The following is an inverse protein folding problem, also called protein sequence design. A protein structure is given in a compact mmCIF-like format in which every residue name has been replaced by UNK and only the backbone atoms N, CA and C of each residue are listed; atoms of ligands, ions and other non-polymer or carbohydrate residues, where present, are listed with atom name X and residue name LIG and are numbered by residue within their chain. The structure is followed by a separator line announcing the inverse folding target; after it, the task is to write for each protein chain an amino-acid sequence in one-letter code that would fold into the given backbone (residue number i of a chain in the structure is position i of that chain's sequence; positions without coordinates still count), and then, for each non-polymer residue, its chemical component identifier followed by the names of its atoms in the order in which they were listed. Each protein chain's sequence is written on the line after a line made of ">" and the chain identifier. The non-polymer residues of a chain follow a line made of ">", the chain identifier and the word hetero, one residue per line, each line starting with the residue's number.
data_IF_269659115748
#
_entry.id   IF_269659115748
#
_cell.length_a   1.000
_cell.length_b   1.000
_cell.length_c   1.000
_cell.angle_alpha   90.00
_cell.angle_beta   90.00
_cell.angle_gamma   90.00
#
_symmetry.space_group_name_H-M   'P 1'
#
loop_
_entity.id
_entity.type
_entity.pdbx_description
1 polymer ?
#
# COMPACT_ATOMS: atom_id res chain seq x y z
N UNK A 1 -20.15 -21.30 12.09
CA UNK A 1 -20.25 -20.90 10.70
C UNK A 1 -20.52 -19.14 10.27
N UNK A 2 -21.48 -18.33 10.87
CA UNK A 2 -21.03 -17.10 10.61
C UNK A 2 -19.62 -16.43 11.47
N UNK A 3 -19.61 -17.05 12.19
CA UNK A 3 -17.87 -16.35 13.35
C UNK A 3 -16.52 -16.85 12.44
N UNK A 4 -16.73 -17.75 11.49
CA UNK A 4 -15.80 -18.18 10.69
C UNK A 4 -15.85 -17.12 9.57
N UNK A 5 -16.76 -16.94 8.30
CA UNK A 5 -16.97 -16.05 7.77
C UNK A 5 -16.72 -14.47 8.19
N UNK A 6 -17.01 -13.94 9.08
CA UNK A 6 -16.91 -12.89 9.57
C UNK A 6 -15.22 -12.56 9.86
N UNK A 7 -14.50 -13.66 10.31
CA UNK A 7 -13.17 -13.52 11.11
C UNK A 7 -12.80 -13.84 9.93
N UNK A 8 -12.71 -14.46 8.40
CA UNK A 8 -11.82 -14.71 7.57
C UNK A 8 -12.48 -13.79 6.45
N UNK A 9 -13.49 -13.02 6.58
CA UNK A 9 -13.73 -11.97 5.86
C UNK A 9 -14.25 -12.30 4.64
N UNK A 10 -14.30 -13.46 4.40
CA UNK A 10 -14.41 -14.48 3.22
C UNK A 10 -15.88 -14.84 2.76
N UNK A 11 -16.68 -15.40 1.67
CA UNK A 11 -17.32 -15.98 1.46
C UNK A 11 -17.12 -16.74 0.61
N UNK A 12 -17.50 -18.37 -0.03
CA UNK A 12 -17.41 -18.81 -1.01
C UNK A 12 -18.08 -18.69 -2.10
N UNK A 13 -17.74 -18.15 -3.53
CA UNK A 13 -18.76 -17.81 -4.02
C UNK A 13 -20.33 -18.23 -4.13
N UNK A 14 -20.15 -20.06 -4.67
CA UNK A 14 -20.98 -21.22 -4.86
C UNK A 14 -22.31 -20.92 -3.72
N UNK A 15 -21.09 -20.91 -2.27
CA UNK A 15 -22.23 -20.63 -0.74
C UNK A 15 -22.83 -19.53 -1.01
N UNK A 16 -22.20 -18.32 -1.88
CA UNK A 16 -22.79 -17.11 -1.75
C UNK A 16 -24.28 -17.11 -2.61
N UNK A 17 -24.11 -18.00 -4.03
CA UNK A 17 -24.92 -18.42 -4.57
C UNK A 17 -26.21 -18.73 -4.35
N UNK A 18 -25.83 -19.77 -2.97
CA UNK A 18 -26.98 -20.64 -2.61
C UNK A 18 -27.91 -19.81 -1.50
N UNK A 19 -27.75 -18.59 -0.80
CA UNK A 19 -27.79 -17.98 -0.26
C UNK A 19 -29.31 -17.60 -1.20
N UNK A 20 -30.65 -17.52 -0.40
CA UNK A 20 -31.41 -15.99 -0.79
C UNK A 20 -30.84 -14.56 -0.26
N UNK A 21 -31.87 -13.95 -1.81
CA UNK A 21 -31.09 -12.29 -1.74
C UNK A 21 -31.29 -11.71 -0.62
N UNK A 22 -32.37 -12.07 0.42
CA UNK A 22 -32.08 -11.25 1.61
C UNK A 22 -31.10 -11.42 2.79
N UNK A 23 -30.62 -13.00 2.64
CA UNK A 23 -29.68 -13.63 3.48
C UNK A 23 -28.31 -13.25 3.16
N UNK A 24 -28.23 -12.82 1.72
CA UNK A 24 -26.74 -12.06 1.20
C UNK A 24 -27.12 -10.67 1.67
N UNK A 25 -27.86 -10.33 1.71
CA UNK A 25 -28.18 -8.76 2.05
C UNK A 25 -27.53 -8.63 3.60
N UNK A 26 -28.41 -9.32 4.24
CA UNK A 26 -27.65 -9.69 5.99
C UNK A 26 -26.62 -9.77 6.26
N UNK A 27 -26.12 -10.94 5.38
CA UNK A 27 -24.58 -11.00 5.25
C UNK A 27 -23.69 -9.89 5.13
N UNK A 28 -23.58 -9.54 4.29
CA UNK A 28 -22.92 -8.34 3.43
C UNK A 28 -23.00 -7.10 4.52
N UNK A 29 -24.30 -6.88 5.55
CA UNK A 29 -24.23 -6.25 6.66
C UNK A 29 -23.48 -6.67 7.92
N UNK A 30 -23.74 -7.80 8.39
CA UNK A 30 -22.70 -8.28 9.08
C UNK A 30 -21.05 -8.51 8.82
N UNK A 31 -21.04 -8.11 7.39
CA UNK A 31 -19.79 -8.48 7.28
C UNK A 31 -19.33 -6.73 7.11
N UNK A 32 -19.67 -5.82 6.59
CA UNK A 32 -19.70 -4.24 6.62
C UNK A 32 -19.84 -4.06 8.87
N UNK A 33 -20.64 -4.29 9.63
CA UNK A 33 -20.67 -3.87 10.50
C UNK A 33 -18.94 -4.50 11.36
N UNK A 34 -18.57 -5.79 10.80
CA UNK A 34 -17.41 -6.41 11.53
C UNK A 34 -16.16 -5.50 10.30
N UNK A 35 -16.09 -5.51 9.33
CA UNK A 35 -14.94 -4.15 8.82
C UNK A 35 -14.92 -3.09 9.91
N UNK A 36 -15.84 -2.25 9.94
CA UNK A 36 -16.62 -1.13 10.65
C UNK A 36 -15.26 -1.49 12.19
N UNK A 37 -15.78 -2.30 12.65
CA UNK A 37 -15.59 -2.83 14.24
C UNK A 37 -14.07 -3.35 14.26
N UNK A 38 -13.56 -3.54 13.37
CA UNK A 38 -12.32 -4.04 13.14
C UNK A 38 -11.65 -2.92 13.06
N UNK A 39 -11.98 -1.74 12.23
CA UNK A 39 -11.27 -0.18 11.93
C UNK A 39 -11.75 0.20 13.12
N UNK A 40 -12.47 0.32 14.01
CA UNK A 40 -11.86 0.90 14.94
C UNK A 40 -11.52 0.49 15.84
N UNK A 41 -11.39 -1.05 16.00
CA UNK A 41 -10.28 -1.61 16.96
C UNK A 41 -8.98 -1.16 16.72
N UNK A 42 -8.77 -1.16 15.20
CA UNK A 42 -7.32 -1.10 14.82
C UNK A 42 -6.70 0.66 15.03
N UNK A 43 -7.59 1.40 15.08
CA UNK A 43 -7.44 3.06 15.78
C UNK A 43 -7.66 2.79 16.73
N UNK A 44 -7.95 2.12 17.86
CA UNK A 44 -8.36 2.72 18.84
C UNK A 44 -6.73 1.82 19.48
N UNK A 45 -6.37 0.36 18.73
CA UNK A 45 -4.92 0.21 19.15
C UNK A 45 -3.58 1.25 18.60
N UNK A 46 -4.10 1.72 17.67
CA UNK A 46 -3.30 2.76 17.00
C UNK A 46 -2.48 4.30 18.31
N UNK A 47 -4.32 3.94 18.80
CA UNK A 47 -4.24 5.12 19.87
C UNK A 47 -3.74 5.02 21.54
N UNK A 48 -3.94 3.43 21.51
CA UNK A 48 -3.35 2.90 22.76
C UNK A 48 -2.04 2.91 22.26
N UNK A 49 -1.76 2.39 21.00
CA UNK A 49 -0.17 2.58 20.92
C UNK A 49 0.73 3.76 20.73
N UNK A 50 0.27 4.75 20.91
CA UNK A 50 0.39 5.67 20.43
C UNK A 50 0.69 6.45 21.99
N UNK A 51 -0.25 6.46 22.80
CA UNK A 51 -0.58 6.66 24.29
C UNK A 51 0.81 5.69 25.00
N UNK A 52 1.30 4.52 24.76
CA UNK A 52 2.02 3.91 25.29
C UNK A 52 3.61 4.23 25.12
N UNK A 53 3.69 4.06 23.76
CA UNK A 53 4.78 4.80 23.17
C UNK A 53 5.57 6.06 23.77
N UNK A 54 4.16 7.23 24.00
CA UNK A 54 4.29 8.25 25.30
C UNK A 54 4.41 7.70 26.57
N UNK A 55 4.67 6.75 27.31
CA UNK A 55 4.99 6.44 27.89
C UNK A 55 6.56 5.45 28.46
N UNK A 56 6.89 4.90 27.17
CA UNK A 56 7.84 4.34 27.05
C UNK A 56 8.99 4.86 26.82
N UNK A 57 8.71 5.99 26.49
CA UNK A 57 9.91 6.72 25.64
C UNK A 57 10.63 7.93 26.75
N UNK A 58 10.29 7.59 28.36
CA UNK A 58 10.75 8.49 29.84
C UNK A 58 12.08 7.52 29.96
N UNK A 59 12.87 7.56 28.79
CA UNK A 59 14.66 7.69 29.03
C UNK A 59 15.44 7.50 27.47
N UNK A 60 15.55 8.72 27.69
CA UNK A 60 17.07 9.32 26.63
C UNK A 60 16.40 8.49 25.60
N UNK A 61 15.36 9.02 24.46
CA UNK A 61 15.26 8.77 23.21
C UNK A 61 15.73 10.51 22.80
N UNK A 62 16.82 10.68 21.97
CA UNK A 62 16.84 11.95 21.08
C UNK A 62 15.60 12.76 20.86
N UNK A 63 15.79 14.02 21.96
CA UNK A 63 14.58 14.82 21.77
C UNK A 63 14.25 15.46 20.69
N UNK A 64 13.24 15.14 19.78
CA UNK A 64 12.86 15.93 19.06
C UNK A 64 11.04 15.64 19.33
N UNK A 65 11.20 16.71 20.05
CA UNK A 65 9.47 17.37 20.64
C UNK A 65 8.71 18.53 19.07
N UNK A 66 7.63 17.23 18.70
CA UNK A 66 6.85 18.67 17.51
C UNK A 66 6.58 19.81 18.72
N UNK A 67 7.34 21.46 18.38
CA UNK A 67 6.18 21.91 19.42
C UNK A 67 6.28 23.07 18.23
N UNK A 68 4.40 22.85 18.27
CA UNK A 68 3.65 23.35 17.33
C UNK A 68 4.01 25.44 17.78
N UNK A 69 4.57 26.18 16.03
CA UNK A 69 4.63 27.56 16.73
C UNK A 69 3.25 28.33 16.63
N UNK A 70 2.58 29.04 17.47
CA UNK A 70 1.91 29.92 17.63
C UNK A 70 1.68 31.12 16.92
N UNK A 71 0.66 31.46 16.18
CA UNK A 71 0.37 32.61 15.30
C UNK A 71 0.04 33.86 16.69
N UNK A 72 -0.05 34.89 15.90
CA UNK A 72 -0.85 36.29 16.86
C UNK A 72 -2.04 35.92 17.23
N UNK A 73 -2.58 35.49 16.98
CA UNK A 73 -4.14 34.92 17.05
C UNK A 73 -3.83 33.28 18.59
N UNK A 74 -2.88 33.73 18.99
CA UNK A 74 -2.63 32.04 19.29
C UNK A 74 -3.11 31.12 19.45
N UNK A 75 -3.28 30.56 18.40
CA UNK A 75 -3.97 29.40 17.26
C UNK A 75 -2.18 29.03 16.49
N UNK A 76 -2.50 27.78 16.26
CA UNK A 76 -1.26 26.88 15.47
C UNK A 76 -0.54 27.84 14.23
N UNK A 77 0.19 28.17 14.26
CA UNK A 77 0.88 28.72 12.79
C UNK A 77 1.30 27.71 12.01
N UNK A 78 0.65 28.26 10.69
CA UNK A 78 1.03 27.46 9.59
C UNK A 78 1.64 28.64 8.42
N UNK A 79 2.63 28.11 8.22
CA UNK A 79 3.19 28.77 6.90
C UNK A 79 3.08 28.21 5.84
N UNK A 80 2.51 28.61 4.78
CA UNK A 80 2.19 27.71 3.22
C UNK A 80 3.22 28.58 2.59
N UNK A 81 4.13 27.91 1.77
CA UNK A 81 5.11 28.37 0.96
C UNK A 81 4.22 28.36 -0.17
N UNK A 82 4.67 29.90 -0.24
CA UNK A 82 4.28 31.10 -1.40
C UNK A 82 3.58 31.89 -1.05
N UNK A 83 2.70 31.33 0.16
CA UNK A 83 1.68 32.75 0.06
C UNK A 83 1.83 33.94 0.97
N UNK A 84 2.99 33.84 1.43
CA UNK A 84 3.67 34.62 1.85
C UNK A 84 4.08 36.24 1.31
N UNK A 85 4.11 37.12 1.52
CA UNK A 85 4.06 38.96 0.95
C UNK A 85 6.21 38.94 0.31
N UNK A 86 6.98 38.12 1.00
CA UNK A 86 8.25 38.00 0.78
C UNK A 86 8.87 36.47 0.43
N UNK A 87 8.03 35.22 0.23
CA UNK A 87 8.00 34.23 -0.12
C UNK A 87 8.18 34.11 -1.74
N UNK A 88 8.91 33.29 -2.84
CA UNK A 88 8.27 32.82 -4.07
C UNK A 88 6.92 32.22 -4.23
N UNK A 89 6.21 32.77 -4.99
CA UNK A 89 5.39 31.30 -5.36
C UNK A 89 5.54 29.72 -5.63
N UNK A 90 4.70 29.19 -4.91
CA UNK A 90 4.93 27.37 -4.66
C UNK A 90 5.60 27.09 -6.40
N UNK A 91 4.93 27.39 -7.42
CA UNK A 91 4.80 27.08 -8.51
C UNK A 91 6.54 27.80 -8.89
N UNK A 92 6.97 28.67 -8.66
CA UNK A 92 8.19 29.21 -8.96
C UNK A 92 9.34 28.73 -8.17
N UNK A 93 9.07 27.88 -6.96
CA UNK A 93 10.02 27.59 -5.89
C UNK A 93 10.23 25.98 -6.67
N UNK A 94 8.46 25.20 -7.40
CA UNK A 94 9.22 23.91 -8.44
C UNK A 94 9.68 24.07 -8.85
N UNK A 95 9.40 25.08 -10.14
CA UNK A 95 10.42 25.14 -11.41
C UNK A 95 11.48 25.39 -11.06
N UNK A 96 11.94 26.27 -9.79
CA UNK A 96 13.48 26.32 -9.53
C UNK A 96 14.42 25.01 -9.87
N UNK A 97 13.42 24.01 -8.59
CA UNK A 97 14.00 22.86 -8.41
C UNK A 97 14.07 22.17 -9.43
N UNK A 98 13.29 22.25 -10.02
CA UNK A 98 13.28 21.14 -11.63
C UNK A 98 14.24 21.81 -12.43
N UNK A 99 14.88 22.75 -12.63
CA UNK A 99 15.83 23.17 -13.59
C UNK A 99 17.23 23.25 -13.17
N UNK A 100 17.14 23.05 -11.53
CA UNK A 100 18.23 22.83 -10.90
C UNK A 100 18.78 21.13 -10.98
N UNK A 101 17.63 20.19 -10.98
CA UNK A 101 17.72 18.93 -11.12
C UNK A 101 17.97 18.64 -12.95
N UNK A 102 17.91 19.10 -13.74
CA UNK A 102 17.81 19.69 -15.08
C UNK A 102 19.43 19.61 -15.39
N UNK A 103 19.77 21.01 -14.55
CA UNK A 103 21.54 21.09 -14.38
C UNK A 103 21.99 19.70 -14.38
N UNK A 104 21.67 19.37 -12.93
CA UNK A 104 22.85 18.13 -12.14
C UNK A 104 22.46 17.02 -13.36
N UNK A 105 21.38 16.37 -13.88
CA UNK A 105 21.16 15.66 -14.98
C UNK A 105 22.31 15.83 -16.01
N UNK A 106 22.64 17.27 -16.63
CA UNK A 106 22.86 17.78 -17.73
C UNK A 106 24.97 17.47 -17.78
N UNK A 107 25.13 17.47 -16.26
CA UNK A 107 26.40 17.83 -15.83
C UNK A 107 26.72 16.15 -15.95
N UNK A 108 26.40 15.13 -14.99
CA UNK A 108 26.24 13.85 -15.41
C UNK A 108 26.27 13.16 -16.70
N UNK A 109 25.24 13.51 -17.56
CA UNK A 109 25.80 13.34 -18.69
C UNK A 109 27.17 13.42 -19.25
N UNK A 110 27.23 15.00 -19.06
CA UNK A 110 28.64 15.68 -19.89
C UNK A 110 29.75 14.94 -19.41
N UNK A 111 29.95 14.55 -17.51
CA UNK A 111 30.96 14.02 -17.39
C UNK A 111 31.14 12.52 -17.57
N UNK A 112 29.76 11.60 -18.31
CA UNK A 112 30.12 10.42 -18.73
C UNK A 112 30.76 10.61 -20.04
N UNK A 113 30.20 11.44 -20.75
CA UNK A 113 30.99 11.86 -22.12
C UNK A 113 32.41 12.65 -21.90
N UNK A 114 32.65 12.75 -20.81
CA UNK A 114 34.16 12.94 -21.21
C UNK A 114 34.96 11.90 -20.60
N UNK A 115 34.24 11.23 -19.82
CA UNK A 115 34.83 9.92 -19.43
C UNK A 115 35.09 8.72 -19.92
N UNK A 116 34.21 9.08 -21.22
CA UNK A 116 34.11 8.25 -22.64
C UNK A 116 34.74 8.79 -23.60
N UNK A 117 35.70 9.85 -23.76
CA UNK A 117 35.82 10.85 -24.93
C UNK A 117 38.04 10.31 -23.88
N UNK A 118 37.86 10.36 -23.20
CA UNK A 118 38.96 10.14 -21.75
C UNK A 118 39.64 9.07 -22.30
N UNK A 119 38.77 7.79 -21.98
CA UNK A 119 39.07 6.61 -22.15
C UNK A 119 39.80 6.00 -23.80
N UNK A 120 38.45 6.73 -24.60
CA UNK A 120 39.03 6.81 -25.98
C UNK A 120 40.59 7.37 -26.86
N UNK A 121 40.84 8.74 -26.00
CA UNK A 121 41.88 9.27 -25.88
C UNK A 121 42.74 8.54 -25.25
N UNK A 122 42.94 7.31 -24.31
CA UNK A 122 43.67 7.23 -23.53
C UNK A 122 44.30 5.98 -24.29
N UNK A 123 43.26 5.12 -25.56
CA UNK A 123 43.34 3.84 -26.09
C UNK A 123 44.12 4.73 -27.38
N UNK A 124 44.11 5.70 -27.93
CA UNK A 124 44.79 6.28 -28.89
C UNK A 124 45.87 6.65 -28.49
N UNK A 125 46.59 7.22 -27.32
CA UNK A 125 47.67 7.40 -26.62
C UNK A 125 48.55 6.40 -26.44
N UNK A 126 48.09 5.13 -26.02
CA UNK A 126 48.67 3.56 -25.79
C UNK A 126 49.32 3.49 -27.07
N UNK A 127 47.95 3.39 -28.29
CA UNK A 127 48.15 2.97 -29.55
C UNK A 127 49.98 3.92 -29.97
N UNK A 128 49.78 5.33 -29.92
CA UNK A 128 51.11 5.91 -30.16
C UNK A 128 52.48 5.58 -29.50
N UNK A 129 51.85 5.43 -28.25
CA UNK A 129 52.88 5.16 -27.19
C UNK A 129 53.96 3.67 -28.06
N UNK A 130 53.05 3.12 -28.29
CA UNK A 130 53.53 1.94 -28.66
C UNK A 130 54.42 2.28 -30.15
N UNK A 131 53.67 2.80 -31.05
CA UNK A 131 53.83 3.38 -32.29
C UNK A 131 55.58 3.96 -31.88
N UNK A 132 55.97 5.21 -31.15
CA UNK A 132 56.75 5.75 -30.73
C UNK A 132 58.21 5.49 -30.30
N UNK A 133 57.40 4.04 -29.31
CA UNK A 133 58.52 3.11 -28.98
C UNK A 133 59.18 2.79 -29.90
N UNK A 134 58.55 2.21 -31.20
CA UNK A 134 59.30 1.53 -32.37
C UNK A 134 59.90 2.06 -32.96
N UNK A 135 59.90 3.73 -33.14
CA UNK A 135 60.48 4.73 -33.75
C UNK A 135 61.49 4.89 -32.71
N UNK A 136 61.81 4.96 -32.08
CA UNK A 136 62.85 5.70 -30.26
C UNK A 136 63.38 4.65 -30.26
N UNK A 137 63.18 3.24 -30.64
CA UNK A 137 64.26 2.21 -30.37
C UNK A 137 64.99 1.87 -31.96
N UNK A 138 64.05 2.23 -32.72
CA UNK A 138 64.87 2.02 -34.42
C UNK A 138 66.26 3.51 -34.19
N UNK A 139 65.62 4.86 -34.09
CA UNK A 139 66.50 6.23 -33.75
C UNK A 139 67.64 5.98 -32.60
N UNK A 140 67.46 4.52 -31.70
CA UNK A 140 68.23 4.37 -30.55
C UNK A 140 69.38 3.46 -30.95
N UNK A 141 68.67 2.38 -31.40
CA UNK A 141 70.07 1.34 -32.69
C UNK A 141 70.45 2.38 -33.56
N UNK A 142 70.25 2.70 -34.20
CA UNK A 142 70.74 4.08 -35.23
C UNK A 142 71.94 4.83 -34.39
N UNK A 143 71.73 5.45 -33.20
CA UNK A 143 72.34 6.51 -32.83
C UNK A 143 74.31 5.69 -32.01
N UNK A 144 73.38 4.78 -31.09
CA UNK A 144 74.11 3.67 -30.54
C UNK A 144 75.51 3.39 -31.98
N UNK A 145 75.23 2.60 -32.98
CA UNK A 145 76.06 2.75 -33.97
C UNK A 145 76.61 3.65 -34.66
N UNK A 146 76.18 4.78 -34.81
CA UNK A 146 76.97 5.81 -34.91
C UNK A 146 77.80 6.42 -34.17
N UNK A 147 77.77 5.61 -32.38
CA UNK A 147 78.12 6.38 -31.18
C UNK A 147 79.84 4.97 -31.34
N UNK A 148 79.59 4.38 -31.65
CA UNK A 148 80.73 2.73 -31.94
C UNK A 148 81.57 3.41 -33.19
N UNK A 149 80.72 3.79 -33.95
CA UNK A 149 81.51 4.43 -34.76
C UNK A 149 82.12 5.49 -34.70
N UNK A 150 81.88 6.48 -34.00
CA UNK A 150 82.91 7.74 -33.88
C UNK A 150 83.43 7.11 -32.18
N UNK A 151 83.46 6.34 -31.73
CA UNK A 151 84.39 5.73 -30.61
C UNK A 151 85.83 4.95 -30.85
N UNK A 152 85.52 4.61 -32.12
CA UNK A 152 86.25 4.26 -32.63
C UNK A 152 87.43 5.06 -33.53
N UNK A 153 86.55 6.41 -33.74
CA UNK A 153 87.26 7.60 -34.77
C UNK A 153 88.24 8.27 -33.79
N UNK A 154 87.50 8.69 -31.93
CA UNK A 154 87.73 9.02 -30.75
C UNK A 154 89.14 8.22 -30.18
N UNK A 155 88.92 7.08 -30.46
CA UNK A 155 89.93 6.42 -30.43
C UNK A 155 91.27 6.55 -30.81
N UNK A 156 91.29 6.27 -32.05
CA UNK A 156 92.06 6.94 -33.41
C UNK A 156 92.71 8.08 -33.21
N UNK A 157 91.46 9.39 -32.99
CA UNK A 157 92.12 10.78 -32.57
C UNK A 157 92.78 10.86 -30.96
N UNK A 158 92.61 10.14 -30.22
CA UNK A 158 92.78 10.46 -29.28
C UNK A 158 94.36 9.52 -28.64
N UNK A 159 94.59 8.95 -29.49
CA UNK A 159 96.06 8.34 -29.69
C UNK A 159 97.18 9.20 -29.87
N UNK A 160 96.31 9.86 -31.06
CA UNK A 160 97.23 11.46 -31.77
C UNK A 160 97.28 12.59 -30.77
N UNK A 161 96.29 12.55 -30.08
CA UNK A 161 96.61 13.44 -29.11
C UNK A 161 96.77 13.85 -27.79
N UNK A 162 97.66 13.17 -27.69
CA UNK A 162 99.19 12.18 -26.09
C UNK A 162 100.03 13.09 -26.06
N UNK A 163 100.25 13.89 -27.24
CA UNK A 163 101.22 14.75 -27.42
C UNK A 163 100.70 16.09 -27.61
N UNK A 164 100.06 16.82 -26.02
CA UNK A 164 100.36 18.34 -26.23
C UNK A 164 99.69 18.51 -24.47
N UNK A 165 100.91 19.63 -24.11
CA UNK A 165 100.38 19.76 -22.81
C UNK A 165 99.37 20.81 -22.49
N UNK A 166 98.99 20.69 -21.03
CA UNK A 166 99.08 21.82 -19.92
C UNK A 166 98.64 23.10 -20.35
N UNK A 167 97.62 23.50 -19.64
CA UNK A 167 97.70 24.27 -18.63
C UNK A 167 96.60 25.26 -18.47
N UNK A 168 96.38 25.72 -17.24
CA UNK A 168 95.71 26.54 -16.73
C UNK A 168 94.28 27.23 -16.97
N UNK A 169 93.24 27.51 -15.69
CA UNK A 169 92.98 28.65 -14.61
C UNK A 169 91.57 29.23 -15.35
N UNK A 170 90.60 29.63 -14.17
CA UNK A 170 88.91 30.48 -14.59
C UNK A 170 89.41 31.82 -14.56
N UNK A 171 88.48 32.08 -15.60
CA UNK A 171 87.68 33.28 -15.84
C UNK A 171 86.73 34.22 -15.56
N UNK A 172 86.51 35.34 -14.93
CA UNK A 172 84.90 35.59 -14.56
C UNK A 172 84.14 35.68 -15.71
N UNK A 173 83.20 35.57 -15.32
CA UNK A 173 81.28 35.71 -16.30
C UNK A 173 81.14 37.19 -16.41
N UNK A 174 81.42 37.54 -17.75
CA UNK A 174 80.36 38.69 -17.83
C UNK A 174 78.83 38.05 -18.78
N UNK A 175 78.03 38.63 -18.57
CA UNK A 175 76.52 38.15 -19.36
C UNK A 175 76.94 37.91 -20.66
N UNK A 176 76.39 35.85 -21.17
CA UNK A 176 76.91 35.64 -22.15
C UNK A 176 76.21 36.02 -23.57
N UNK A 177 75.92 36.04 -24.47
CA UNK A 177 74.80 35.84 -25.69
C UNK A 177 73.26 34.23 -25.43
N UNK A 178 74.38 33.18 -24.42
CA UNK A 178 73.00 32.12 -24.11
C UNK A 178 72.23 32.49 -22.66
N UNK A 179 72.29 34.05 -22.15
CA UNK A 179 71.72 34.50 -21.54
C UNK A 179 70.57 35.02 -22.20
N UNK A 180 70.63 35.48 -23.31
CA UNK A 180 69.86 36.36 -23.95
C UNK A 180 69.27 35.48 -24.95
N UNK A 181 69.45 34.54 -25.55
CA UNK A 181 68.56 33.26 -26.05
C UNK A 181 67.62 32.22 -25.12
N UNK A 182 68.30 32.23 -24.09
CA UNK A 182 67.69 31.26 -22.63
C UNK A 182 66.18 32.51 -22.37
N UNK A 183 66.51 34.12 -22.76
CA UNK A 183 65.29 34.71 -22.03
C UNK A 183 64.50 34.72 -23.42
N UNK A 184 64.53 34.78 -25.14
CA UNK A 184 64.12 34.81 -25.91
C UNK A 184 63.21 33.55 -25.97
N UNK A 185 63.66 32.25 -25.76
CA UNK A 185 62.93 31.20 -25.26
C UNK A 185 62.09 31.11 -24.28
N UNK A 186 62.37 31.86 -23.46
CA UNK A 186 61.45 32.00 -21.92
C UNK A 186 60.05 32.57 -22.39
N UNK A 187 60.66 34.10 -22.87
CA UNK A 187 59.34 34.48 -24.07
C UNK A 187 58.27 33.72 -24.87
N UNK A 188 58.71 33.08 -26.03
CA UNK A 188 58.13 32.46 -26.68
C UNK A 188 57.63 31.40 -25.98
N UNK A 189 57.97 30.49 -25.42
CA UNK A 189 57.27 29.87 -24.01
C UNK A 189 55.81 30.54 -23.16
N UNK A 190 56.41 31.45 -22.97
CA UNK A 190 55.39 32.12 -21.95
C UNK A 190 54.36 32.65 -22.93
N UNK A 191 54.59 33.13 -24.12
CA UNK A 191 53.68 33.54 -25.16
C UNK A 191 52.69 32.59 -25.63
N UNK A 192 53.35 31.42 -26.17
CA UNK A 192 52.83 30.09 -26.48
C UNK A 192 51.99 29.14 -25.35
N UNK A 193 52.70 29.02 -24.08
CA UNK A 193 51.55 28.98 -23.33
C UNK A 193 50.61 29.88 -22.98
N UNK A 194 50.39 31.28 -22.94
CA UNK A 194 48.90 32.00 -23.02
C UNK A 194 47.98 31.77 -24.30
N UNK A 195 48.73 31.51 -25.41
CA UNK A 195 48.04 31.32 -26.24
C UNK A 195 47.26 29.67 -25.63
N UNK A 196 47.62 28.68 -25.88
CA UNK A 196 47.29 27.37 -25.58
C UNK A 196 46.02 27.68 -24.04
N UNK A 197 46.67 28.31 -23.43
CA UNK A 197 45.31 28.49 -21.86
C UNK A 197 44.44 29.40 -22.70
N UNK A 198 44.71 30.13 -23.66
CA UNK A 198 43.67 30.88 -24.31
C UNK A 198 42.32 29.90 -25.28
N UNK A 199 42.99 29.55 -25.72
CA UNK A 199 42.19 28.24 -26.61
C UNK A 199 41.83 27.43 -25.60
N UNK A 200 42.43 26.56 -24.56
CA UNK A 200 42.00 25.55 -23.38
C UNK A 200 40.15 26.36 -22.95
N UNK A 201 40.70 27.54 -22.97
CA UNK A 201 39.32 28.66 -22.23
C UNK A 201 38.22 28.65 -23.20
N UNK A 202 38.51 29.08 -24.52
CA UNK A 202 37.52 28.96 -25.70
C UNK A 202 36.66 27.70 -25.91
N UNK A 203 37.61 26.73 -25.92
CA UNK A 203 37.57 25.34 -26.03
C UNK A 203 36.08 25.04 -24.09
N UNK A 204 36.31 25.34 -23.35
CA UNK A 204 35.57 25.12 -22.06
C UNK A 204 34.55 25.91 -21.87
N UNK A 205 34.68 27.17 -22.76
CA UNK A 205 33.20 28.32 -22.62
C UNK A 205 32.04 27.65 -23.44
N UNK A 206 32.96 26.73 -24.73
CA UNK A 206 31.79 25.99 -25.80
C UNK A 206 30.78 24.30 -25.22
N UNK A 207 32.01 23.84 -24.35
CA UNK A 207 31.44 22.95 -23.50
C UNK A 207 30.69 23.06 -22.44
N UNK A 208 30.66 24.55 -21.66
CA UNK A 208 29.95 25.10 -20.92
C UNK A 208 28.30 25.11 -21.86
N UNK A 209 28.32 25.82 -22.59
CA UNK A 209 27.29 26.59 -23.62
C UNK A 209 26.58 25.36 -24.37
N UNK A 210 27.22 23.98 -24.66
CA UNK A 210 26.56 23.28 -24.44
C UNK A 210 25.75 22.25 -23.28
N UNK A 211 26.43 22.47 -22.78
CA UNK A 211 25.90 21.96 -21.54
C UNK A 211 24.52 22.64 -20.62
N UNK A 212 24.66 24.13 -20.81
CA UNK A 212 23.76 25.30 -20.65
C UNK A 212 22.10 24.85 -21.65
N UNK A 213 22.74 24.44 -22.94
CA UNK A 213 21.62 23.77 -23.89
C UNK A 213 21.16 22.76 -23.71
N UNK A 214 22.21 21.48 -23.07
CA UNK A 214 21.25 20.58 -22.85
C UNK A 214 20.07 20.39 -21.25
N UNK A 215 21.05 21.25 -20.65
CA UNK A 215 20.13 21.93 -19.31
C UNK A 215 18.61 22.17 -19.97
N UNK A 216 18.50 23.18 -20.71
CA UNK A 216 17.07 23.82 -21.10
C UNK A 216 16.30 22.64 -21.85
N UNK A 217 16.95 21.98 -22.79
CA UNK A 217 16.31 20.91 -23.65
C UNK A 217 15.40 20.11 -22.49
N UNK A 218 16.69 19.56 -21.69
CA UNK A 218 15.70 18.98 -20.20
C UNK A 218 14.72 18.90 -19.55
N UNK A 219 14.52 20.82 -18.96
CA UNK A 219 13.86 21.51 -18.64
C UNK A 219 12.57 21.09 -19.31
N UNK A 220 12.87 21.70 -20.57
CA UNK A 220 12.03 21.91 -21.46
C UNK A 220 10.95 20.44 -21.77
N UNK A 221 11.04 19.25 -22.04
CA UNK A 221 11.01 18.35 -22.30
C UNK A 221 9.91 17.76 -20.93
N UNK A 222 10.47 18.09 -20.04
CA UNK A 222 10.11 17.38 -18.34
C UNK A 222 8.44 18.14 -18.33
N UNK A 223 8.57 20.08 -18.75
CA UNK A 223 7.75 20.92 -18.55
C UNK A 223 6.12 20.62 -19.47
N UNK A 224 6.62 19.89 -20.83
CA UNK A 224 5.73 19.24 -21.76
C UNK A 224 5.40 17.90 -21.20
N UNK A 225 5.82 17.64 -20.97
CA UNK A 225 5.60 16.10 -20.42
C UNK A 225 4.62 16.25 -18.66
N UNK A 226 4.69 17.34 -18.29
CA UNK A 226 3.82 17.70 -17.25
C UNK A 226 2.69 18.20 -17.74
N UNK A 227 2.80 18.96 -18.81
CA UNK A 227 1.55 19.50 -19.30
C UNK A 227 0.57 18.82 -20.23
N UNK A 228 1.33 17.59 -20.37
CA UNK A 228 0.60 16.57 -21.31
C UNK A 228 -0.23 16.16 -20.19
N UNK A 229 0.77 15.33 -19.74
CA UNK A 229 -0.50 14.49 -17.95
C UNK A 229 -1.25 15.39 -17.26
N UNK A 230 -1.46 16.62 -17.41
CA UNK A 230 -2.70 17.18 -16.91
C UNK A 230 -3.60 17.56 -17.63
N UNK A 231 -3.13 17.55 -19.06
CA UNK A 231 -4.59 17.84 -19.91
C UNK A 231 -5.26 16.48 -20.17
N UNK A 232 -4.63 15.18 -20.18
CA UNK A 232 -4.65 13.50 -20.00
C UNK A 232 -5.57 13.62 -18.45
N UNK A 233 -5.61 13.77 -17.74
CA UNK A 233 -5.97 13.77 -16.76
C UNK A 233 -7.38 14.70 -16.51
N UNK A 234 -7.44 15.64 -17.03
CA UNK A 234 -8.37 17.18 -17.46
C UNK A 234 -9.43 16.43 -18.65
N UNK A 235 -8.67 15.43 -19.43
CA UNK A 235 -9.73 15.00 -20.62
C UNK A 235 -10.18 14.02 -20.24
N UNK A 236 -9.89 13.20 -19.20
CA UNK A 236 -10.20 11.68 -19.04
C UNK A 236 -11.64 11.68 -18.76
N UNK A 237 -12.94 10.97 -19.53
CA UNK A 237 -13.83 10.85 -19.58
C UNK A 237 -14.13 10.16 -18.19
N UNK A 238 -13.45 8.94 -17.80
CA UNK A 238 -14.16 8.42 -16.14
C UNK A 238 -13.88 9.24 -15.52
N UNK A 239 -12.56 10.36 -15.09
CA UNK A 239 -12.60 10.95 -13.99
C UNK A 239 -13.90 11.94 -13.97
N UNK A 240 -14.05 12.58 -15.08
CA UNK A 240 -15.56 13.36 -15.37
C UNK A 240 -16.55 13.15 -15.00
N UNK A 241 -16.90 11.97 -15.33
CA UNK A 241 -18.06 11.05 -14.91
C UNK A 241 -18.14 10.53 -13.48
N UNK A 242 -17.13 10.10 -12.90
CA UNK A 242 -16.63 10.25 -11.31
C UNK A 242 -16.83 11.54 -10.60
N UNK A 243 -16.70 12.54 -11.31
CA UNK A 243 -17.04 13.71 -10.64
C UNK A 243 -17.97 14.49 -10.44
N UNK A 244 -18.99 14.23 -11.60
CA UNK A 244 -20.52 14.14 -11.69
C UNK A 244 -21.02 13.34 -10.83
N UNK A 245 -20.69 11.73 -10.86
CA UNK A 245 -21.86 11.28 -9.74
C UNK A 245 -21.33 11.67 -8.69
N UNK A 246 -19.84 11.94 -8.41
CA UNK A 246 -19.82 12.51 -6.86
C UNK A 246 -21.07 13.79 -6.11
N UNK A 247 -20.98 14.43 -7.25
CA UNK A 247 -21.67 16.01 -6.87
C UNK A 247 -23.14 16.07 -7.16
N UNK A 248 -23.34 14.66 -8.19
CA UNK A 248 -25.02 14.58 -7.77
C UNK A 248 -25.50 13.31 -6.82
N UNK A 249 -24.22 12.37 -6.17
CA UNK A 249 -24.53 12.04 -4.60
C UNK A 249 -24.64 12.88 -3.69
N UNK A 250 -24.03 13.88 -3.61
CA UNK A 250 -23.68 15.08 -2.45
C UNK A 250 -24.67 16.15 -2.53
N UNK A 251 -25.63 16.11 -3.66
CA UNK A 251 -26.82 16.90 -3.57
C UNK A 251 -27.94 16.21 -3.26
N UNK A 252 -27.73 14.79 -3.63
CA UNK A 252 -29.38 13.91 -3.15
C UNK A 252 -28.93 13.64 -1.81
N UNK A 253 -27.32 13.85 -0.76
CA UNK A 253 -27.29 14.04 0.48
C UNK A 253 -27.92 14.79 1.45
N UNK A 254 -27.41 16.47 0.63
CA UNK A 254 -28.42 17.35 0.81
C UNK A 254 -29.70 17.05 0.78
N UNK A 255 -30.31 17.08 0.07
CA UNK A 255 -31.93 17.13 -0.45
C UNK A 255 -32.33 16.27 0.69
N UNK A 256 -32.14 14.80 0.97
CA UNK A 256 -32.17 13.64 2.02
C UNK A 256 -32.06 14.74 3.55
N UNK A 257 -31.54 15.11 3.88
CA UNK A 257 -31.18 15.82 4.72
C UNK A 257 -31.79 17.45 5.30
N UNK A 258 -32.24 18.03 3.67
CA UNK A 258 -33.37 18.84 3.63
C UNK A 258 -34.98 18.24 3.95
N UNK A 259 -35.43 17.25 3.46
CA UNK A 259 -36.45 16.71 3.40
C UNK A 259 -36.04 16.25 4.70
N UNK A 260 -35.57 15.37 5.57
CA UNK A 260 -35.95 15.14 6.88
C UNK A 260 -35.66 16.45 8.03
N UNK A 261 -35.05 17.36 7.67
CA UNK A 261 -35.87 18.72 8.44
C UNK A 261 -36.84 19.26 8.35
N UNK A 262 -37.62 19.08 7.17
CA UNK A 262 -38.91 19.44 6.78
C UNK A 262 -39.78 18.89 7.32
N UNK A 263 -39.37 17.57 7.51
CA UNK A 263 -40.38 16.66 7.57
C UNK A 263 -40.53 16.54 9.50
N UNK A 264 -39.07 16.74 10.57
CA UNK A 264 -39.41 16.65 11.33
C UNK A 264 -40.09 18.17 11.79
N UNK A 265 -39.92 18.93 11.22
CA UNK A 265 -40.44 20.21 11.53
C UNK A 265 -42.06 20.63 11.55
N UNK A 266 -42.43 19.92 10.51
CA UNK A 266 -43.98 19.36 10.21
C UNK A 266 -44.23 18.45 11.05
N UNK A 267 -43.60 17.60 11.70
CA UNK A 267 -44.64 16.31 12.45
C UNK A 267 -44.16 17.33 13.66
N UNK A 268 -42.76 18.21 14.01
CA UNK A 268 -43.24 18.89 15.72
C UNK A 268 -44.25 19.70 15.63
N UNK A 269 -44.52 20.41 14.50
CA UNK A 269 -46.19 21.28 14.06
C UNK A 269 -46.98 20.43 14.56
N UNK A 270 -47.23 19.25 14.09
CA UNK A 270 -48.17 18.57 14.17
C UNK A 270 -48.59 18.17 15.48
N UNK A 271 -47.44 17.72 15.95
CA UNK A 271 -47.42 16.92 17.70
C UNK A 271 -47.68 17.97 18.93
N UNK A 272 -47.52 19.39 18.55
CA UNK A 272 -48.10 21.01 18.94
C UNK A 272 -49.35 21.20 18.89
N UNK A 273 -49.59 20.79 17.75
CA UNK A 273 -51.48 20.86 17.51
C UNK A 273 -51.90 20.09 18.04
N UNK A 274 -51.28 18.99 18.18
CA UNK A 274 -52.09 18.23 18.98
C UNK A 274 -52.45 17.74 20.67
N UNK A 275 -51.96 18.74 21.11
CA UNK A 275 -51.62 18.90 22.27
C UNK A 275 -50.92 18.38 23.58
N UNK A 276 -49.94 17.37 22.37
CA UNK A 276 -48.98 16.02 23.60
C UNK A 276 -48.20 16.56 24.36
N UNK A 277 -47.46 18.27 23.98
CA UNK A 277 -46.60 18.54 24.86
C UNK A 277 -47.51 19.44 26.40
N UNK A 278 -48.64 19.87 25.95
CA UNK A 278 -49.45 20.09 27.15
C UNK A 278 -50.04 19.24 28.05
N UNK A 279 -50.05 18.08 27.27
CA UNK A 279 -51.24 17.12 28.08
C UNK A 279 -49.81 16.39 29.11
N UNK A 280 -48.50 15.98 28.64
CA UNK A 280 -47.49 15.51 29.48
C UNK A 280 -46.83 16.80 30.55
N UNK A 281 -47.50 18.25 30.70
CA UNK A 281 -46.38 18.39 31.87
C UNK A 281 -47.76 18.53 32.66
N UNK A 282 -49.18 17.79 32.40
CA UNK A 282 -49.73 18.50 33.61
C UNK A 282 -50.20 17.25 34.66
N UNK A 283 -49.23 16.31 34.10
CA UNK A 283 -48.88 15.00 34.95
C UNK A 283 -47.72 14.63 36.01
N UNK A 284 -46.93 15.74 36.14
CA UNK A 284 -45.35 15.62 37.19
C UNK A 284 -45.22 16.89 37.92
N UNK A 285 -46.25 17.20 39.03
CA UNK A 285 -45.64 18.57 39.73
C UNK A 285 -44.24 18.20 40.26
N UNK A 286 -43.13 18.92 39.75
CA UNK A 286 -41.99 18.60 40.66
C UNK A 286 -40.89 19.46 39.42
N UNK A 287 -40.30 19.84 40.64
CA UNK A 287 -39.14 20.75 40.38
C UNK A 287 -38.18 19.95 39.17
N UNK A 288 -38.22 20.59 37.77
CA UNK A 288 -37.21 20.23 36.99
C UNK A 288 -35.62 20.61 36.97
N UNK A 289 -34.92 19.44 37.33
CA UNK A 289 -33.39 19.03 37.28
C UNK A 289 -33.08 18.95 35.84
N UNK A 290 -32.46 20.15 35.35
CA UNK A 290 -32.01 19.32 33.69
C UNK A 290 -31.10 17.64 34.10
N UNK A 291 -31.19 16.71 33.22
CA UNK A 291 -30.17 15.76 33.35
C UNK A 291 -28.79 16.19 33.01
N UNK A 292 -27.99 15.92 34.19
CA UNK A 292 -26.70 16.37 34.06
C UNK A 292 -25.96 15.77 32.84
N UNK A 293 -24.80 16.28 32.38
CA UNK A 293 -24.01 15.91 31.48
C UNK A 293 -23.31 15.04 31.94
N UNK A 294 -22.58 13.68 31.04
CA UNK A 294 -22.10 12.68 31.93
C UNK A 294 -20.56 13.02 32.16
N UNK A 295 -20.35 12.94 33.54
CA UNK A 295 -19.10 13.23 34.27
C UNK A 295 -17.84 12.56 33.09
N UNK A 296 -17.14 13.90 33.46
CA UNK A 296 -15.51 13.26 32.64
C UNK A 296 -14.72 11.88 33.28
N UNK A 297 -14.16 10.90 32.91
CA UNK A 297 -13.44 10.06 34.00
C UNK A 297 -12.14 10.40 34.67
N UNK A 298 -12.16 10.56 35.80
CA UNK A 298 -10.63 11.23 36.25
C UNK A 298 -10.10 9.57 36.67
N UNK A 299 -8.93 9.68 36.47
CA UNK A 299 -7.98 9.33 36.50
C UNK A 299 -7.29 9.06 37.60
N UNK A 300 -7.11 7.57 38.32
CA UNK A 300 -6.22 7.39 39.30
C UNK A 300 -6.23 5.84 39.49
N UNK A 301 -5.48 5.00 39.48
CA UNK A 301 -3.79 4.96 39.45
C UNK A 301 -3.20 3.98 39.30
N UNK A 302 -2.28 3.70 39.66
CA UNK A 302 -0.70 2.55 39.32
C UNK A 302 -1.09 1.23 39.80
N UNK A 303 -1.01 0.04 39.21
CA UNK A 303 -1.05 -1.22 39.28
C UNK A 303 -0.11 -2.25 38.42
N UNK A 304 0.62 -2.58 38.71
CA UNK A 304 1.81 -3.23 38.19
C UNK A 304 1.48 -4.50 37.46
N UNK A 305 1.63 -5.33 36.49
CA UNK A 305 2.08 -6.48 35.79
C UNK A 305 2.01 -6.55 34.55
N UNK A 306 2.63 -7.02 33.10
CA UNK A 306 4.00 -7.58 33.77
C UNK A 306 4.16 -8.41 32.33
N UNK A 307 5.49 -8.05 31.78
CA UNK A 307 5.87 -8.14 30.36
C UNK A 307 6.25 -9.52 30.30
N UNK A 308 5.43 -9.84 28.68
CA UNK A 308 6.12 -10.80 27.88
C UNK A 308 5.68 -10.21 26.24
N UNK A 309 6.95 -10.43 25.88
CA UNK A 309 7.28 -9.81 24.55
C UNK A 309 8.06 -11.00 24.04
N UNK A 310 6.87 -11.39 22.81
CA UNK A 310 6.91 -12.24 21.94
C UNK A 310 5.61 -12.37 21.00
N UNK A 311 6.23 -12.03 19.20
CA UNK A 311 6.62 -12.32 18.51
C UNK A 311 5.82 -11.37 17.28
N UNK A 312 6.94 -11.27 15.99
CA UNK A 312 7.25 -10.94 14.48
C UNK A 312 5.55 -11.05 13.97
N UNK A 313 5.49 -9.11 13.78
CA UNK A 313 4.74 -9.58 12.33
C UNK A 313 4.67 -10.91 11.69
N UNK A 314 3.31 -11.53 11.04
CA UNK A 314 2.32 -12.08 10.29
C UNK A 314 1.96 -10.71 9.29
N UNK A 315 2.03 -10.49 8.25
CA UNK A 315 1.27 -9.95 7.51
C UNK A 315 0.11 -11.31 6.75
N UNK A 316 -0.99 -10.77 6.58
CA UNK A 316 -1.91 -11.94 6.13
C UNK A 316 -1.54 -12.98 5.42
N UNK A 317 -1.33 -14.02 5.82
CA UNK A 317 -1.12 -15.23 5.26
C UNK A 317 -2.19 -15.87 4.80
N UNK A 318 -3.05 -15.82 3.60
CA UNK A 318 -4.04 -16.33 3.00
C UNK A 318 -3.48 -18.18 3.06
N UNK A 319 -4.39 -18.80 4.33
CA UNK A 319 -3.73 -19.97 4.35
C UNK A 319 -4.96 -20.89 3.23
N UNK A 320 -4.18 -21.61 1.89
CA UNK A 320 -5.10 -22.36 1.05
C UNK A 320 -5.12 -23.29 1.71
N UNK A 321 -7.17 -23.67 1.41
CA UNK A 321 -7.97 -24.29 1.96
C UNK A 321 -7.78 -26.15 1.60
N UNK A 322 -6.36 -26.65 2.18
CA UNK A 322 -6.63 -28.44 1.50
C UNK A 322 -7.16 -28.95 2.40
N UNK A 323 -8.29 -28.89 3.36
CA UNK A 323 -9.15 -29.97 4.52
C UNK A 323 -10.23 -29.43 4.19
N UNK A 324 -11.24 -29.09 3.72
CA UNK A 324 -12.53 -28.36 4.00
C UNK A 324 -13.35 -29.42 4.32
N UNK A 325 -13.57 -30.53 3.43
CA UNK A 325 -14.37 -32.00 3.89
C UNK A 325 -13.97 -32.30 5.00
N UNK A 326 -12.70 -32.44 4.93
CA UNK A 326 -12.41 -33.55 6.66
C UNK A 326 -12.52 -32.74 7.86
N UNK A 327 -12.53 -31.41 7.96
CA UNK A 327 -12.70 -30.60 8.87
C UNK A 327 -14.14 -30.10 9.78
N UNK A 328 -15.03 -30.57 8.35
CA UNK A 328 -16.20 -30.25 8.74
C UNK A 328 -16.67 -32.19 9.33
N UNK A 329 -16.58 -32.73 8.93
CA UNK A 329 -16.95 -34.20 9.51
C UNK A 329 -16.12 -34.55 10.92
N UNK A 330 -14.77 -33.68 11.18
CA UNK A 330 -14.22 -33.62 12.45
C UNK A 330 -15.19 -32.60 13.46
N UNK A 331 -15.88 -31.72 12.81
CA UNK A 331 -16.34 -30.99 13.39
C UNK A 331 -17.77 -31.35 14.05
N UNK A 332 -18.45 -31.74 12.74
CA UNK A 332 -19.68 -33.00 13.13
C UNK A 332 -19.25 -34.23 14.76
N UNK A 333 -18.12 -34.65 14.19
CA UNK A 333 -18.13 -35.65 15.10
C UNK A 333 -17.55 -35.34 16.81
N UNK A 334 -16.65 -33.96 16.69
CA UNK A 334 -16.42 -34.11 18.12
C UNK A 334 -17.25 -32.91 18.80
N UNK A 335 -18.13 -31.74 17.73
CA UNK A 335 -18.95 -31.09 18.66
C UNK A 335 -20.56 -30.85 18.62
N UNK A 336 -21.15 -31.98 17.24
CA UNK A 336 -22.59 -32.09 17.09
C UNK A 336 -22.71 -33.75 17.40
N UNK A 337 -22.13 -34.35 17.28
CA UNK A 337 -22.85 -36.02 17.66
C UNK A 337 -23.10 -35.85 19.54
N UNK A 338 -22.03 -35.87 20.12
CA UNK A 338 -22.40 -35.69 21.11
C UNK A 338 -23.59 -34.97 21.98
N UNK A 339 -24.12 -33.94 20.90
CA UNK A 339 -25.55 -33.09 21.43
C UNK A 339 -26.56 -34.37 20.80
N UNK A 340 -26.50 -34.92 19.77
CA UNK A 340 -26.95 -35.68 19.42
C UNK A 340 -27.96 -37.19 20.41
N UNK A 341 -26.53 -37.74 20.61
CA UNK A 341 -26.51 -38.64 21.85
C UNK A 341 -27.09 -38.00 23.31
N UNK A 342 -26.49 -37.08 23.56
CA UNK A 342 -27.38 -36.54 24.82
C UNK A 342 -29.06 -36.45 24.44
N UNK A 343 -29.34 -35.91 23.73
CA UNK A 343 -30.83 -35.68 23.23
C UNK A 343 -31.31 -37.07 22.57
N UNK A 344 -31.32 -38.15 23.06
CA UNK A 344 -31.63 -39.91 22.95
C UNK A 344 -32.33 -40.09 21.66
N UNK A 345 -32.24 -39.10 20.50
CA UNK A 345 -33.39 -38.99 19.26
C UNK A 345 -32.59 -39.33 18.35
N UNK A 346 -32.52 -40.27 17.90
CA UNK A 346 -31.83 -40.80 16.43
C UNK A 346 -32.08 -39.48 15.38
N UNK A 347 -31.14 -39.74 14.05
CA UNK A 347 -31.46 -39.16 13.47
C UNK A 347 -32.57 -38.71 12.84
N UNK A 348 -33.18 -37.32 12.63
CA UNK A 348 -34.77 -37.29 11.95
C UNK A 348 -34.71 -37.17 10.52
N UNK A 349 -35.80 -38.06 10.27
CA UNK A 349 -36.43 -38.03 8.74
C UNK A 349 -35.57 -37.06 8.16
N UNK A 350 -35.81 -36.01 8.14
CA UNK A 350 -35.65 -34.51 7.28
C UNK A 350 -33.83 -34.07 7.06
N UNK A 351 -32.86 -34.96 8.28
CA UNK A 351 -31.78 -34.62 8.11
C UNK A 351 -30.91 -35.64 7.07
N UNK A 352 -30.00 -34.98 6.26
CA UNK A 352 -29.32 -36.01 5.09
C UNK A 352 -27.96 -35.90 5.37
N UNK A 353 -27.52 -35.45 6.30
CA UNK A 353 -25.66 -35.24 6.43
C UNK A 353 -25.43 -34.55 5.00
N UNK A 354 -24.01 -35.20 4.76
CA UNK A 354 -23.18 -34.20 3.74
C UNK A 354 -23.81 -34.25 2.39
N UNK A 355 -25.01 -33.47 1.77
CA UNK A 355 -25.29 -34.05 0.23
C UNK A 355 -24.77 -32.32 -0.04
N UNK A 356 -24.45 -32.30 -1.85
CA UNK A 356 -23.98 -31.03 -2.42
C UNK A 356 -25.90 -30.22 -2.60
N UNK A 357 -25.46 -29.36 -3.17
CA UNK A 357 -26.76 -28.09 -3.22
C UNK A 357 -27.67 -28.77 -4.71
N UNK A 358 -27.15 -29.60 -6.16
CA UNK A 358 -27.78 -30.12 -6.38
C UNK A 358 -28.53 -31.63 -6.28
N UNK A 359 -27.94 -31.90 -5.30
CA UNK A 359 -28.59 -33.39 -4.96
C UNK A 359 -29.68 -32.93 -3.87
N UNK A 360 -29.72 -32.57 -3.10
CA UNK A 360 -30.44 -31.64 -2.67
C UNK A 360 -32.45 -31.04 -3.08
N UNK A 361 -31.53 -30.41 -4.44
CA UNK A 361 -32.44 -29.91 -5.00
C UNK A 361 -32.77 -31.14 -6.02
N UNK A 362 -32.86 -31.75 -6.16
CA UNK A 362 -33.32 -33.03 -6.95
C UNK A 362 -34.26 -33.66 -6.23
N UNK A 363 -34.00 -33.83 -4.81
CA UNK A 363 -34.62 -34.63 -3.93
C UNK A 363 -35.72 -33.74 -3.84
N UNK A 364 -36.21 -32.64 -3.65
CA UNK A 364 -36.78 -31.91 -3.76
C UNK A 364 -38.01 -31.60 -4.78
N UNK A 365 -37.33 -31.92 -5.88
CA UNK A 365 -38.14 -31.57 -7.40
C UNK A 365 -39.62 -32.79 -7.35
N UNK A 366 -39.07 -33.79 -6.41
CA UNK A 366 -40.31 -34.65 -6.39
C UNK A 366 -41.37 -34.25 -5.34
N UNK A 367 -41.42 -33.57 -4.78
CA UNK A 367 -42.53 -33.50 -3.49
C UNK A 367 -42.79 -31.92 -3.99
N UNK A 368 -43.63 -30.87 -2.97
CA UNK A 368 -44.06 -30.31 -3.05
C UNK A 368 -43.98 -28.84 -2.73
N UNK A 369 -44.31 -27.52 -3.00
CA UNK A 369 -43.79 -26.63 -2.12
C UNK A 369 -44.42 -26.72 -0.27
N UNK A 370 -43.65 -26.19 0.31
CA UNK A 370 -43.39 -26.18 1.79
C UNK A 370 -41.78 -27.86 2.21
N UNK A 371 -41.96 -28.37 1.29
CA UNK A 371 -40.91 -29.70 1.87
C UNK A 371 -39.92 -29.17 2.24
N UNK A 372 -38.83 -29.50 2.82
CA UNK A 372 -37.62 -29.27 3.35
C UNK A 372 -36.81 -30.47 3.64
N UNK A 373 -35.21 -30.73 3.80
CA UNK A 373 -34.34 -31.44 3.97
C UNK A 373 -33.49 -29.96 4.60
N UNK A 374 -32.54 -30.57 5.78
CA UNK A 374 -31.60 -30.51 6.69
C UNK A 374 -30.61 -31.13 6.04
N UNK A 375 -29.11 -30.39 5.89
CA UNK A 375 -28.47 -30.91 5.14
C UNK A 375 -26.87 -30.26 5.88
N UNK A 376 -25.73 -31.08 5.98
CA UNK A 376 -24.34 -30.53 6.71
C UNK A 376 -23.90 -29.71 4.67
N UNK A 377 -23.33 -28.50 5.22
CA UNK A 377 -22.43 -28.01 3.90
C UNK A 377 -21.66 -28.25 3.97
N UNK A 378 -20.92 -28.31 2.59
CA UNK A 378 -19.26 -29.01 1.84
C UNK A 378 -18.39 -28.34 2.22
N UNK A 379 -18.71 -26.85 2.50
CA UNK A 379 -17.71 -25.55 2.08
C UNK A 379 -17.50 -24.99 3.29
N UNK A 380 -18.33 -24.81 4.39
CA UNK A 380 -18.31 -24.72 6.01
C UNK A 380 -19.14 -25.29 7.34
N UNK A 381 -18.12 -25.32 8.07
CA UNK A 381 -18.75 -25.65 9.49
C UNK A 381 -20.22 -24.84 9.86
N UNK A 382 -21.30 -25.97 9.38
CA UNK A 382 -22.65 -25.15 9.86
C UNK A 382 -23.75 -26.75 9.08
N UNK A 383 -24.82 -26.01 9.15
CA UNK A 383 -26.36 -26.89 8.57
C UNK A 383 -26.53 -25.95 7.39
N UNK A 384 -27.69 -26.58 6.19
CA UNK A 384 -28.10 -25.64 5.51
C UNK A 384 -29.16 -26.32 5.40
N UNK A 385 -30.41 -25.42 5.59
CA UNK A 385 -32.17 -25.75 5.35
C UNK A 385 -32.19 -25.42 3.96
N UNK A 386 -32.52 -26.68 2.81
CA UNK A 386 -33.02 -26.38 2.05
C UNK A 386 -34.62 -26.85 1.82
N UNK A 387 -34.91 -25.90 1.04
CA UNK A 387 -36.74 -25.53 0.86
C UNK A 387 -37.45 -25.28 -0.42
N UNK A 388 -38.58 -26.18 -0.63
CA UNK A 388 -39.06 -25.46 -2.08
C UNK A 388 -40.15 -24.99 -1.83
N UNK A 389 -39.63 -23.41 -2.62
CA UNK A 389 -40.62 -22.76 -2.65
C UNK A 389 -41.91 -22.73 -3.33
N UNK A 390 -42.70 -21.55 -4.20
CA UNK A 390 -43.21 -22.00 -5.17
C UNK A 390 -42.85 -21.19 -6.17
N UNK A 391 -41.60 -20.89 -6.20
CA UNK A 391 -41.09 -19.83 -7.30
C UNK A 391 -39.82 -20.56 -7.78
N UNK A 392 -38.90 -21.73 -6.55
CA UNK A 392 -37.92 -22.35 -6.88
C UNK A 392 -37.45 -23.50 -5.42
N UNK A 393 -36.51 -23.20 -5.16
CA UNK A 393 -35.29 -24.08 -4.28
C UNK A 393 -34.72 -22.01 -3.19
N UNK A 394 -34.88 -22.46 -2.29
CA UNK A 394 -34.22 -21.37 -1.32
C UNK A 394 -33.27 -22.70 -0.42
N UNK A 395 -32.37 -21.98 -0.01
CA UNK A 395 -31.57 -22.17 0.85
C UNK A 395 -31.11 -21.60 2.10
N UNK A 396 -31.50 -22.01 3.68
CA UNK A 396 -31.08 -21.01 4.72
C UNK A 396 -29.61 -21.47 5.14
N UNK A 397 -28.87 -20.63 5.68
CA UNK A 397 -27.89 -21.27 6.17
C UNK A 397 -28.20 -21.15 7.70
N UNK A 398 -27.62 -22.28 8.39
CA UNK A 398 -28.00 -22.37 10.38
C UNK A 398 -26.78 -22.22 10.85
N UNK A 399 -26.19 -21.09 11.95
CA UNK A 399 -24.70 -21.13 12.99
C UNK A 399 -25.25 -22.27 13.66
N UNK A 400 -24.23 -23.06 13.87
CA UNK A 400 -24.44 -24.15 14.88
C UNK A 400 -23.38 -23.35 15.70
N UNK A 401 -22.89 -22.52 15.81
CA UNK A 401 -21.90 -21.87 16.68
C UNK A 401 -21.77 -21.84 18.31
N UNK A 402 -22.15 -22.97 19.19
CA UNK A 402 -21.80 -23.03 20.58
C UNK A 402 -22.81 -24.19 21.06
N UNK A 403 -23.62 -23.73 21.75
CA UNK A 403 -25.02 -24.87 22.06
C UNK A 403 -26.43 -24.14 21.85
N UNK A 404 -25.86 -23.37 20.28
CA UNK A 404 -27.62 -22.68 19.87
C UNK A 404 -27.48 -22.71 18.09
N UNK A 405 -28.57 -23.14 17.86
CA UNK A 405 -28.84 -23.21 16.70
C UNK A 405 -29.71 -21.80 16.24
N UNK A 406 -29.23 -21.07 14.91
CA UNK A 406 -29.82 -20.13 14.41
C UNK A 406 -30.21 -19.34 13.46
N UNK A 407 -30.73 -19.17 12.36
CA UNK A 407 -30.80 -18.87 10.87
C UNK A 407 -29.65 -17.81 10.79
N UNK A 408 -29.30 -17.66 9.54
CA UNK A 408 -28.48 -16.42 9.24
C UNK A 408 -29.19 -15.12 9.22
N UNK A 409 -29.13 -14.44 10.01
CA UNK A 409 -29.44 -13.02 9.91
C UNK A 409 -30.77 -13.02 10.43
N UNK A 410 -31.68 -13.84 10.30
CA UNK A 410 -33.24 -13.40 10.66
C UNK A 410 -33.60 -13.83 11.58
N UNK A 411 -34.18 -12.58 12.34
CA UNK A 411 -34.54 -12.74 13.85
C UNK A 411 -33.40 -13.35 14.61
N UNK A 412 -33.22 -12.61 16.23
CA UNK A 412 -32.55 -13.24 16.92
C UNK A 412 -32.74 -14.74 17.72
N UNK A 413 -33.17 -15.24 17.30
CA UNK A 413 -34.30 -16.91 18.11
C UNK A 413 -33.51 -17.62 17.99
N UNK A 414 -32.47 -18.18 18.87
CA UNK A 414 -31.96 -19.34 19.23
C UNK A 414 -32.57 -20.10 19.37
N UNK A 415 -32.31 -21.82 18.90
CA UNK A 415 -32.73 -22.76 19.84
C UNK A 415 -31.99 -23.95 20.04
N UNK A 416 -32.24 -24.70 21.55
CA UNK A 416 -31.48 -25.20 21.81
C UNK A 416 -30.87 -26.50 20.93
N UNK A 417 -31.58 -27.06 20.47
CA UNK A 417 -31.61 -28.03 19.55
C UNK A 417 -31.94 -28.18 18.15
N UNK A 418 -31.90 -28.36 16.79
CA UNK A 418 -32.18 -28.48 15.03
C UNK A 418 -33.54 -28.69 15.52
N UNK A 419 -34.43 -29.65 15.83
CA UNK A 419 -35.08 -30.50 16.17
C UNK A 419 -36.46 -29.06 16.40
N UNK A 420 -35.68 -28.51 17.37
CA UNK A 420 -36.75 -27.35 17.81
C UNK A 420 -36.74 -25.84 16.76
N UNK A 421 -35.77 -26.03 16.51
CA UNK A 421 -35.82 -25.00 15.36
C UNK A 421 -36.24 -25.45 13.91
N UNK A 422 -36.61 -26.48 13.01
CA UNK A 422 -37.41 -26.88 12.57
C UNK A 422 -39.04 -26.99 13.41
N UNK A 423 -38.67 -27.19 14.27
CA UNK A 423 -40.66 -27.52 15.21
C UNK A 423 -41.26 -26.11 14.76
N UNK A 424 -40.41 -24.80 15.23
CA UNK A 424 -40.86 -23.48 15.26
C UNK A 424 -41.27 -22.88 14.07
N UNK A 425 -40.21 -23.48 12.88
CA UNK A 425 -40.51 -23.06 11.87
C UNK A 425 -41.63 -23.92 11.05
N UNK A 426 -42.48 -24.60 11.36
CA UNK A 426 -43.73 -24.99 11.16
C UNK A 426 -45.12 -24.23 10.94
N UNK A 427 -44.75 -23.49 11.99
CA UNK A 427 -45.87 -22.61 12.23
C UNK A 427 -45.30 -20.79 12.14
N UNK A 428 -44.29 -21.02 12.31
CA UNK A 428 -43.84 -19.30 11.94
C UNK A 428 -42.39 -19.51 10.69
N UNK A 429 -42.84 -18.34 10.09
CA UNK A 429 -42.31 -18.02 8.79
C UNK A 429 -40.60 -17.96 9.18
N UNK A 430 -39.66 -18.40 8.09
CA UNK A 430 -38.33 -18.51 7.98
C UNK A 430 -38.10 -17.04 8.08
N UNK A 431 -38.74 -16.26 7.18
CA UNK A 431 -38.35 -14.92 6.31
C UNK A 431 -39.29 -14.05 7.01
N UNK A 432 -39.11 -12.73 6.83
CA UNK A 432 -40.05 -11.66 7.43
C UNK A 432 -40.41 -10.90 6.27
N UNK A 433 -40.57 -11.31 4.86
CA UNK A 433 -40.63 -11.05 3.19
C UNK A 433 -41.89 -12.75 2.79
N UNK A 434 -41.51 -13.84 3.37
CA UNK A 434 -41.81 -14.88 2.82
C UNK A 434 -43.17 -15.79 3.69
N UNK A 435 -43.70 -16.61 3.18
CA UNK A 435 -44.57 -17.51 3.93
C UNK A 435 -44.04 -19.10 3.75
N UNK A 436 -42.64 -19.08 4.10
CA UNK A 436 -41.93 -20.26 3.89
C UNK A 436 -41.90 -20.93 5.14
N UNK A 437 -42.56 -21.98 5.15
CA UNK A 437 -43.04 -22.40 6.83
C UNK A 437 -42.62 -24.16 6.58
N UNK A 438 -42.16 -24.75 7.07
CA UNK A 438 -40.91 -25.83 7.18
C UNK A 438 -42.83 -27.49 7.36
N UNK A 439 -43.39 -27.70 6.24
CA UNK A 439 -44.60 -28.35 5.84
C UNK A 439 -44.39 -30.02 5.80
N UNK A 440 -43.30 -29.87 4.97
CA UNK A 440 -43.08 -31.84 4.54
C UNK A 440 -41.79 -31.92 5.09
N UNK A 441 -41.11 -32.65 5.83
CA UNK A 441 -40.06 -33.04 6.12
C UNK A 441 -39.55 -33.92 4.57
N UNK A 442 -38.57 -34.26 4.05
CA UNK A 442 -38.25 -34.95 2.79
C UNK A 442 -37.42 -35.97 3.48
N UNK A 443 -37.98 -37.85 3.43
CA UNK A 443 -36.86 -38.76 3.86
C UNK A 443 -35.73 -38.95 3.04
N UNK A 444 -34.53 -39.74 3.45
CA UNK A 444 -33.36 -40.22 2.96
C UNK A 444 -33.99 -40.84 1.78
N UNK A 445 -33.16 -41.03 1.11
CA UNK A 445 -33.87 -42.38 -0.59
C UNK A 445 -32.31 -43.40 -0.54
N UNK A 446 -31.58 -42.94 -0.11
CA UNK A 446 -30.37 -44.31 -0.30
C UNK A 446 -30.24 -45.06 1.06
N UNK A 447 -29.84 -46.34 0.78
CA UNK A 447 -29.00 -47.19 1.46
C UNK A 447 -27.97 -47.41 1.30
N UNK A 448 -26.91 -47.44 1.84
CA UNK A 448 -27.17 -46.94 3.66
C UNK A 448 -27.28 -45.34 3.31
N UNK A 449 -27.70 -44.78 4.80
CA UNK A 449 -28.38 -43.45 4.80
C UNK A 449 -27.26 -42.74 4.52
N UNK A 450 -27.52 -41.67 3.76
CA UNK A 450 -26.60 -40.46 3.52
C UNK A 450 -25.68 -39.59 4.50
N UNK A 451 -26.47 -39.78 6.01
CA UNK A 451 -25.71 -39.39 7.25
C UNK A 451 -24.70 -40.42 7.38
N UNK A 452 -25.01 -41.85 6.80
CA UNK A 452 -23.68 -42.47 7.19
C UNK A 452 -21.86 -42.08 7.00
N UNK A 453 -21.62 -41.28 5.84
CA UNK A 453 -20.35 -40.77 5.56
C UNK A 453 -19.93 -40.03 6.76
N UNK A 454 -20.75 -39.45 7.62
CA UNK A 454 -20.36 -38.55 8.72
C UNK A 454 -20.28 -39.05 10.05
N UNK A 455 -20.62 -40.50 9.96
CA UNK A 455 -20.45 -41.80 11.11
C UNK A 455 -18.59 -42.62 10.88
N UNK A 456 -18.71 -42.95 9.49
CA UNK A 456 -17.51 -43.37 9.20
C UNK A 456 -16.01 -42.73 9.35
#
# INVERSE_FOLDING_TARGET
>A
MLKQILADMYIDPELLAELSEEQKQILYFKMREEQVRRWKEREAKLEQNEATNRNHTKKKASKKSVNWQLGADQDVWVWIMGEHASDKSYDVICDEIIAERARNQAEKEAEERRKTQEEELSRLSEALTLQTQSDSVDKWRKSVESKKHARVEEARMAEEKRINEENETPTVRTRSVEDILRDSARHKKKYGLQKKKAMALKTQEKDNERLEERTQEIYMNWKEAQEVKQKLEKEDPEWQASLRKSKAADERRRSMAKQARDDYKRLSMQAIERGSVAEKMRSFGGEVKRPGLPPKPKVAGSGNCGIVRSDRRQGVRRMNSSSTRENIIKWFKEEQLPIWYKTGTGFAAWFHGIISRTDSEDLLKSHGAGSFLLRVSEKIQGYVLSYRSEEGYSHFLIDASGTSYSFLGVDQLQHGTLADLVEYHKNEPITSLGKEMLLYPVDQRSNPPDYSDLLE
#
